data_IF_523349600466
#
_entry.id   IF_523349600466
#
_cell.length_a   1.000
_cell.length_b   1.000
_cell.length_c   1.000
_cell.angle_alpha   90.00
_cell.angle_beta   90.00
_cell.angle_gamma   90.00
#
_symmetry.space_group_name_H-M   'P 1'
#
loop_
_entity.id
_entity.type
_entity.pdbx_description
1 polymer ?
#
# COMPACT_ATOMS: atom_id res chain seq x y z
N UNK A 1 20.65 44.63 8.94
CA UNK A 1 20.31 43.58 7.99
C UNK A 1 19.27 42.82 9.08
N UNK A 2 18.31 43.17 8.70
CA UNK A 2 17.29 42.47 9.73
C UNK A 2 16.74 40.93 8.55
N UNK A 3 17.09 40.26 9.66
CA UNK A 3 16.71 38.53 9.33
C UNK A 3 15.58 38.69 9.09
N UNK A 4 15.08 38.26 7.90
CA UNK A 4 13.98 38.14 7.13
C UNK A 4 13.35 36.37 7.31
N UNK A 5 12.34 37.05 8.44
CA UNK A 5 11.49 35.23 8.75
C UNK A 5 10.30 34.89 7.87
N UNK A 6 11.15 34.58 7.16
CA UNK A 6 9.86 33.66 5.68
C UNK A 6 10.39 32.26 5.77
N UNK A 7 9.53 31.09 5.99
CA UNK A 7 9.57 29.57 5.76
C UNK A 7 10.12 28.68 6.18
N UNK A 8 9.95 28.51 7.78
CA UNK A 8 9.93 27.59 8.48
C UNK A 8 8.48 26.52 7.64
N UNK A 9 9.39 25.58 6.93
CA UNK A 9 8.36 24.74 5.97
C UNK A 9 7.40 23.81 7.11
N UNK A 10 6.08 24.25 7.63
CA UNK A 10 5.16 23.51 7.96
C UNK A 10 5.16 22.17 7.13
N UNK A 11 5.11 21.22 7.82
CA UNK A 11 4.73 19.59 7.56
C UNK A 11 3.43 19.55 7.42
N UNK A 12 2.60 19.74 6.39
CA UNK A 12 1.42 19.85 6.05
C UNK A 12 0.97 18.38 6.41
N UNK A 13 0.17 18.12 7.51
CA UNK A 13 -0.62 16.58 7.60
C UNK A 13 -1.76 16.53 6.57
N UNK A 14 -1.37 15.46 5.56
CA UNK A 14 -2.68 15.48 4.46
C UNK A 14 -3.44 14.82 5.43
N UNK A 15 -4.39 15.59 5.65
CA UNK A 15 -5.95 15.17 6.03
C UNK A 15 -6.99 14.86 4.86
N UNK A 16 -7.21 13.68 4.32
CA UNK A 16 -8.27 13.41 3.65
C UNK A 16 -9.27 14.15 3.91
N UNK A 17 -10.28 14.04 3.02
CA UNK A 17 -11.37 14.53 3.22
C UNK A 17 -12.40 14.11 4.40
N UNK A 18 -12.86 14.53 5.33
CA UNK A 18 -13.12 13.80 6.13
C UNK A 18 -14.77 14.13 6.08
N UNK A 19 -15.40 13.04 5.78
CA UNK A 19 -17.13 12.76 5.80
C UNK A 19 -17.19 13.35 7.46
N UNK A 20 -19.14 13.78 6.81
CA UNK A 20 -20.03 14.28 7.78
C UNK A 20 -20.47 12.55 8.81
N UNK A 21 -19.81 11.71 8.21
CA UNK A 21 -19.83 10.62 9.22
C UNK A 21 -19.31 10.98 10.72
N UNK A 22 -20.34 10.92 11.17
CA UNK A 22 -19.70 11.32 13.03
C UNK A 22 -20.74 9.90 13.58
N UNK A 23 -19.45 8.85 14.13
CA UNK A 23 -19.38 7.76 15.43
C UNK A 23 -20.04 8.48 17.00
N UNK A 24 -20.97 8.24 17.27
CA UNK A 24 -21.00 8.74 18.56
C UNK A 24 -20.68 7.30 19.59
N UNK A 25 -19.88 6.91 20.14
CA UNK A 25 -19.86 5.95 21.78
C UNK A 25 -20.45 6.21 22.81
N UNK A 26 -21.51 5.81 23.21
CA UNK A 26 -22.00 6.09 24.59
C UNK A 26 -21.57 4.65 25.55
N UNK A 27 -20.57 5.25 26.28
CA UNK A 27 -19.85 4.17 27.78
C UNK A 27 -21.23 4.65 28.64
N UNK A 28 -22.24 3.97 29.00
CA UNK A 28 -23.05 3.88 30.43
C UNK A 28 -22.24 3.49 31.79
N UNK A 29 -22.19 3.88 32.25
CA UNK A 29 -21.45 3.45 33.80
C UNK A 29 -22.28 2.18 34.58
N UNK A 30 -23.22 1.70 34.09
CA UNK A 30 -23.98 0.72 35.10
C UNK A 30 -24.02 -0.60 33.72
N UNK A 31 -22.78 -0.64 32.60
CA UNK A 31 -22.86 -1.49 31.85
C UNK A 31 -21.41 -2.08 30.98
N UNK A 32 -20.65 -3.31 30.94
CA UNK A 32 -19.66 -3.40 30.31
C UNK A 32 -19.99 -2.90 28.85
N UNK A 33 -20.89 -2.34 28.17
CA UNK A 33 -21.21 -2.63 26.85
C UNK A 33 -21.29 -0.96 26.23
N UNK A 34 -20.73 -1.08 25.27
CA UNK A 34 -20.61 0.25 24.32
C UNK A 34 -21.74 0.08 23.35
N UNK A 35 -22.54 1.37 23.46
CA UNK A 35 -23.42 1.61 22.28
C UNK A 35 -22.78 2.69 21.28
N UNK A 36 -22.43 2.13 20.26
CA UNK A 36 -22.42 2.72 18.91
C UNK A 36 -23.75 3.33 18.19
N UNK A 37 -23.94 4.59 18.52
CA UNK A 37 -25.16 5.29 17.41
C UNK A 37 -24.32 6.31 16.04
N UNK A 38 -24.65 5.54 14.95
CA UNK A 38 -24.27 5.74 13.75
C UNK A 38 -25.51 6.47 12.96
N UNK A 39 -24.73 8.10 12.50
CA UNK A 39 -26.17 8.33 11.60
C UNK A 39 -26.35 7.43 10.62
N UNK A 40 -27.84 7.53 9.71
CA UNK A 40 -27.62 6.77 8.48
C UNK A 40 -27.41 7.90 7.11
N UNK A 41 -26.12 8.86 7.92
CA UNK A 41 -25.62 9.28 6.14
C UNK A 41 -25.18 7.88 4.97
N UNK A 42 -25.91 7.96 4.17
CA UNK A 42 -25.77 7.08 3.34
C UNK A 42 -24.13 7.36 2.97
N UNK A 43 -22.95 6.40 2.69
CA UNK A 43 -22.25 6.75 1.99
C UNK A 43 -21.84 7.20 0.88
N UNK A 44 -22.41 8.28 0.09
CA UNK A 44 -22.22 9.19 -1.08
C UNK A 44 -20.69 8.43 -1.72
N UNK A 45 -20.42 7.64 -2.09
CA UNK A 45 -19.48 7.56 -2.86
C UNK A 45 -19.22 7.26 -4.60
N UNK A 46 -20.78 8.25 -4.82
CA UNK A 46 -21.05 8.32 -6.31
C UNK A 46 -20.09 9.29 -6.51
N UNK A 47 -19.28 10.12 -6.02
CA UNK A 47 -18.18 10.85 -5.99
C UNK A 47 -16.85 10.21 -5.99
N UNK A 48 -17.08 8.96 -5.62
CA UNK A 48 -15.61 8.42 -5.72
C UNK A 48 -14.53 8.70 -7.14
N UNK A 49 -14.29 10.03 -7.30
CA UNK A 49 -13.06 10.65 -7.93
C UNK A 49 -12.45 9.07 -8.73
N UNK A 50 -13.02 8.77 -9.97
CA UNK A 50 -12.45 8.01 -10.58
C UNK A 50 -10.57 7.88 -10.86
N UNK A 51 -10.02 7.66 -9.77
CA UNK A 51 -8.37 7.29 -9.68
C UNK A 51 -7.83 7.46 -10.82
N UNK A 52 -8.31 8.17 -12.12
CA UNK A 52 -7.45 8.21 -13.24
C UNK A 52 -7.04 6.97 -13.66
N UNK A 53 -7.95 5.87 -13.65
CA UNK A 53 -7.95 4.16 -14.41
C UNK A 53 -6.84 4.43 -15.57
N UNK A 54 -5.52 4.14 -15.24
CA UNK A 54 -4.77 3.95 -17.18
C UNK A 54 -5.97 3.46 -18.05
N UNK A 55 -5.98 4.19 -19.02
CA UNK A 55 -6.34 3.26 -20.26
C UNK A 55 -6.35 2.02 -19.94
N UNK A 56 -6.86 0.86 -20.53
CA UNK A 56 -7.17 -0.60 -20.30
C UNK A 56 -5.47 -1.17 -21.32
N UNK A 57 -5.30 -0.35 -22.38
CA UNK A 57 -4.26 -0.86 -22.93
C UNK A 57 -3.07 -0.36 -22.08
N UNK A 58 -3.18 0.62 -21.45
CA UNK A 58 -1.89 0.84 -20.93
C UNK A 58 -1.70 0.00 -19.61
N UNK A 59 -3.30 -0.72 -19.25
CA UNK A 59 -2.64 -1.40 -17.84
C UNK A 59 -1.83 -2.67 -18.51
N UNK A 60 -2.27 -2.95 -19.66
CA UNK A 60 -2.24 -4.52 -20.34
C UNK A 60 -0.77 -4.16 -20.64
N UNK A 61 -0.18 -3.73 -21.18
CA UNK A 61 1.58 -3.00 -21.29
C UNK A 61 2.15 -2.89 -20.31
N UNK A 62 1.24 -2.50 -19.23
CA UNK A 62 2.48 -2.31 -17.91
C UNK A 62 2.36 -3.44 -17.52
N UNK A 63 1.47 -4.69 -17.38
CA UNK A 63 1.47 -5.64 -16.75
C UNK A 63 2.05 -6.72 -17.69
N UNK A 64 2.82 -6.68 -19.04
CA UNK A 64 3.64 -7.36 -19.61
C UNK A 64 5.11 -7.00 -19.66
N UNK A 65 5.13 -5.46 -19.80
CA UNK A 65 6.76 -5.03 -19.00
C UNK A 65 7.49 -5.39 -17.38
N UNK A 66 6.46 -5.58 -16.86
CA UNK A 66 6.62 -5.43 -15.53
C UNK A 66 6.94 -7.42 -15.10
N UNK A 67 6.30 -8.47 -16.35
CA UNK A 67 6.44 -9.97 -16.27
C UNK A 67 7.94 -9.67 -16.95
N UNK A 68 8.51 -8.94 -17.71
CA UNK A 68 9.77 -8.72 -18.28
C UNK A 68 10.48 -8.41 -17.23
N UNK A 69 10.21 -7.83 -16.20
CA UNK A 69 11.76 -7.40 -15.05
C UNK A 69 11.86 -5.94 -15.39
N UNK A 70 11.19 -5.17 -16.30
CA UNK A 70 12.21 -3.95 -16.80
C UNK A 70 12.05 -3.18 -15.47
N UNK A 71 13.13 -2.39 -15.96
CA UNK A 71 13.15 -1.25 -14.39
C UNK A 71 11.52 0.02 -14.84
N UNK A 72 11.10 0.58 -13.74
CA UNK A 72 10.57 1.54 -13.91
C UNK A 72 10.63 2.95 -14.84
N UNK A 73 11.93 2.79 -15.04
CA UNK A 73 12.25 4.27 -15.72
C UNK A 73 12.15 4.03 -17.38
N UNK A 74 12.51 2.53 -17.95
CA UNK A 74 12.43 1.61 -18.81
C UNK A 74 10.93 1.80 -19.21
N UNK A 75 9.77 1.09 -17.99
CA UNK A 75 8.62 1.24 -18.42
C UNK A 75 8.24 2.25 -18.64
N UNK A 76 8.13 3.24 -18.12
CA UNK A 76 7.40 5.18 -18.36
C UNK A 76 8.22 5.48 -19.93
N UNK A 77 9.20 5.29 -20.17
CA UNK A 77 10.01 5.54 -21.49
C UNK A 77 8.93 5.21 -22.41
N UNK A 78 9.12 3.78 -22.35
CA UNK A 78 8.14 2.54 -23.28
C UNK A 78 6.66 3.38 -23.56
N UNK A 79 5.95 3.74 -22.29
CA UNK A 79 4.86 4.04 -22.29
C UNK A 79 4.31 5.49 -22.67
N UNK A 80 5.96 6.45 -22.69
CA UNK A 80 5.64 7.72 -23.07
C UNK A 80 5.89 7.29 -24.92
N UNK A 81 6.52 6.90 -25.26
CA UNK A 81 7.19 6.57 -26.72
C UNK A 81 5.69 5.84 -27.58
N UNK A 82 4.84 5.43 -26.66
CA UNK A 82 3.56 4.72 -27.05
C UNK A 82 2.21 5.68 -26.51
N UNK A 83 2.63 7.87 -26.52
CA UNK A 83 1.55 8.19 -26.67
C UNK A 83 0.99 8.06 -25.00
N UNK A 84 1.18 7.40 -23.90
CA UNK A 84 0.41 7.57 -22.83
C UNK A 84 0.85 8.64 -22.06
N UNK A 85 0.02 9.40 -21.95
CA UNK A 85 0.25 10.32 -20.75
C UNK A 85 0.17 10.07 -19.35
N UNK A 86 0.78 9.11 -18.89
CA UNK A 86 1.28 8.71 -17.63
C UNK A 86 2.48 9.55 -16.55
N UNK A 87 2.34 9.94 -15.57
CA UNK A 87 3.07 10.28 -15.04
C UNK A 87 4.09 9.34 -13.81
N UNK A 88 5.41 9.72 -13.97
CA UNK A 88 6.44 8.95 -13.07
C UNK A 88 5.09 8.38 -11.86
N UNK A 89 5.01 9.14 -10.74
CA UNK A 89 4.24 9.10 -9.82
C UNK A 89 3.02 7.97 -9.99
N UNK A 90 2.01 8.09 -11.00
CA UNK A 90 0.90 7.20 -11.09
C UNK A 90 1.68 5.83 -11.28
N UNK A 91 2.72 6.07 -12.12
CA UNK A 91 3.22 4.24 -12.98
C UNK A 91 3.74 3.53 -11.28
N UNK A 92 4.55 4.55 -10.50
CA UNK A 92 5.09 4.25 -9.24
C UNK A 92 4.15 3.24 -8.30
N UNK A 93 3.17 4.32 -8.12
CA UNK A 93 2.26 3.71 -7.28
C UNK A 93 1.46 2.84 -7.62
N UNK A 94 1.30 2.16 -9.31
CA UNK A 94 0.72 1.37 -9.43
C UNK A 94 1.36 -0.16 -9.66
N UNK A 95 2.80 0.05 -10.11
CA UNK A 95 3.54 -1.09 -9.73
C UNK A 95 4.11 -1.69 -8.48
N UNK A 96 3.37 -0.52 -6.96
CA UNK A 96 3.53 -1.31 -6.09
C UNK A 96 2.48 -1.82 -5.78
N UNK A 97 1.40 -1.43 -6.17
CA UNK A 97 0.03 -2.49 -6.17
C UNK A 97 0.37 -3.10 -7.03
N UNK A 98 0.56 -3.26 -7.93
CA UNK A 98 1.07 -4.98 -9.01
C UNK A 98 1.80 -5.88 -8.04
N UNK A 99 3.10 -5.27 -7.74
CA UNK A 99 3.82 -6.05 -6.71
C UNK A 99 2.89 -6.95 -5.77
N UNK A 100 2.42 -5.82 -4.74
CA UNK A 100 1.49 -6.08 -3.69
C UNK A 100 0.19 -7.11 -3.70
N UNK A 101 -0.17 -7.68 -5.28
CA UNK A 101 -1.04 -8.44 -5.69
C UNK A 101 -0.15 -9.71 -6.23
N UNK A 102 1.10 -9.55 -6.75
CA UNK A 102 1.41 -10.67 -7.35
C UNK A 102 2.34 -11.40 -6.06
N UNK A 103 2.88 -10.84 -5.21
CA UNK A 103 4.12 -11.15 -4.42
C UNK A 103 3.49 -10.96 -3.08
N UNK A 104 2.79 -10.46 -2.68
CA UNK A 104 2.24 -10.35 -1.21
C UNK A 104 2.71 -8.73 -0.96
N UNK A 105 2.68 -8.59 0.72
CA UNK A 105 3.23 -7.29 1.73
C UNK A 105 4.45 -7.43 0.91
N UNK A 106 5.32 -6.62 1.13
CA UNK A 106 6.72 -6.81 1.26
C UNK A 106 7.18 -6.39 2.74
N UNK A 107 6.01 -6.42 3.66
CA UNK A 107 6.22 -6.37 5.36
C UNK A 107 6.02 -7.70 5.42
N UNK A 108 6.77 -8.58 6.62
CA UNK A 108 6.27 -9.80 7.27
C UNK A 108 6.22 -9.27 8.67
N UNK A 109 5.14 -10.08 9.71
CA UNK A 109 4.29 -9.91 10.98
C UNK A 109 5.71 -11.01 11.51
N UNK A 110 6.35 -10.36 12.70
CA UNK A 110 7.42 -11.42 13.56
C UNK A 110 6.52 -12.58 13.57
N UNK A 111 5.14 -12.78 14.29
CA UNK A 111 4.66 -14.51 14.25
C UNK A 111 4.36 -14.99 13.12
N UNK A 112 4.66 -15.00 11.61
CA UNK A 112 4.54 -15.02 10.68
C UNK A 112 5.97 -15.19 10.19
N UNK A 113 7.00 -14.56 10.38
CA UNK A 113 8.43 -14.87 9.81
C UNK A 113 9.03 -15.81 11.02
N UNK A 114 8.84 -16.17 12.27
CA UNK A 114 8.99 -17.27 13.28
C UNK A 114 8.07 -18.66 12.92
N UNK A 115 7.16 -18.73 12.30
CA UNK A 115 6.06 -19.86 11.67
C UNK A 115 7.35 -20.35 10.31
N UNK A 116 7.57 -19.18 9.20
CA UNK A 116 8.15 -19.66 8.30
C UNK A 116 9.89 -20.23 8.66
N UNK A 117 10.43 -19.57 9.55
CA UNK A 117 11.58 -20.24 10.50
C UNK A 117 11.63 -21.41 10.76
N UNK A 118 10.30 -21.74 11.20
CA UNK A 118 9.97 -23.83 11.68
C UNK A 118 10.22 -23.99 10.74
N UNK A 119 9.14 -23.56 9.71
CA UNK A 119 8.89 -24.33 8.57
C UNK A 119 10.29 -24.31 7.76
N UNK A 120 11.01 -23.69 7.26
CA UNK A 120 11.92 -23.68 6.73
C UNK A 120 13.22 -24.61 7.80
N UNK A 121 13.07 -24.73 8.79
CA UNK A 121 14.28 -25.39 9.84
C UNK A 121 14.91 -26.56 9.01
N UNK A 122 14.35 -27.43 8.30
CA UNK A 122 14.35 -28.37 7.64
C UNK A 122 15.44 -28.56 6.50
N UNK A 123 16.55 -29.64 6.19
CA UNK A 123 17.18 -29.36 5.02
C UNK A 123 16.38 -29.65 3.95
N UNK A 124 16.46 -28.66 2.89
CA UNK A 124 16.15 -28.05 1.54
C UNK A 124 16.45 -29.73 0.91
N UNK A 125 15.39 -30.39 -0.37
CA UNK A 125 15.28 -31.49 -0.55
C UNK A 125 15.81 -30.82 -2.07
N UNK A 126 15.88 -29.71 -2.49
CA UNK A 126 16.64 -29.03 -3.60
C UNK A 126 17.43 -27.64 -3.32
N UNK A 127 18.60 -27.67 -4.46
CA UNK A 127 19.77 -26.88 -4.24
C UNK A 127 18.99 -25.38 -3.98
N UNK A 128 18.10 -25.31 -5.09
CA UNK A 128 17.65 -24.23 -4.99
C UNK A 128 16.32 -23.06 -3.88
N UNK A 129 16.43 -24.17 -3.02
CA UNK A 129 14.89 -23.90 -1.79
C UNK A 129 15.58 -23.57 -0.38
N UNK A 130 15.10 -22.27 -0.23
CA UNK A 130 15.68 -21.42 0.62
C UNK A 130 15.34 -22.42 2.02
N UNK A 131 16.57 -22.20 3.16
CA UNK A 131 16.24 -23.10 4.41
C UNK A 131 17.04 -21.84 5.49
N UNK A 132 16.53 -22.17 6.79
CA UNK A 132 17.06 -21.69 7.65
C UNK A 132 17.94 -22.25 8.70
N UNK A 133 19.54 -22.18 8.33
CA UNK A 133 20.54 -23.16 9.32
C UNK A 133 20.42 -22.36 11.29
N UNK A 134 19.59 -21.31 11.63
CA UNK A 134 19.69 -21.49 12.61
C UNK A 134 18.74 -20.11 13.09
N UNK A 135 17.91 -20.68 14.24
CA UNK A 135 17.09 -20.12 14.29
C UNK A 135 16.55 -20.50 16.36
N UNK A 136 17.01 -18.99 17.09
CA UNK A 136 17.04 -19.14 18.11
C UNK A 136 15.91 -17.95 18.67
N UNK A 137 14.99 -18.41 19.07
CA UNK A 137 13.83 -17.46 20.09
C UNK A 137 14.16 -17.69 21.36
N UNK A 138 14.65 -16.64 22.36
CA UNK A 138 14.82 -16.29 24.05
C UNK A 138 13.85 -15.96 24.03
N UNK A 139 12.52 -16.76 24.85
CA UNK A 139 11.80 -15.87 25.66
C UNK A 139 12.43 -15.48 26.84
#
# INVERSE_FOLDING_TARGET
>A
MEINQQDIQEKRKFRGKQCNAALYLHYPNDTDEVVAFCRANEHDHTNSIHRKVFPEEANENIEELFGLRLKLKNIHQVLQDKNFRITFNQLKNYLVRLRKKKFGPSTLILGELESLCIEKSTVPQADDEPFVLSYNVTV
#
